data_IF_009954762378
#
_entry.id   IF_009954762378
#
_cell.length_a   1.000
_cell.length_b   1.000
_cell.length_c   1.000
_cell.angle_alpha   90.00
_cell.angle_beta   90.00
_cell.angle_gamma   90.00
#
_symmetry.space_group_name_H-M   'P 1'
#
loop_
_entity.id
_entity.type
_entity.pdbx_description
1 polymer ?
#
# COMPACT_ATOMS: atom_id res chain seq x y z
N UNK A 1 49.58 14.52 10.86
CA UNK A 1 49.52 13.65 8.81
C UNK A 1 48.27 14.56 7.89
N UNK A 2 48.86 15.24 7.26
CA UNK A 2 47.45 15.43 6.41
C UNK A 2 46.42 14.31 5.73
N UNK A 3 45.32 14.62 6.35
CA UNK A 3 44.00 14.08 5.74
C UNK A 3 43.33 13.99 4.60
N UNK A 4 42.82 13.71 3.97
CA UNK A 4 41.75 13.49 2.60
C UNK A 4 40.59 12.57 2.98
N UNK A 5 39.55 13.16 3.10
CA UNK A 5 38.11 12.83 3.25
C UNK A 5 37.43 12.69 1.72
N UNK A 6 36.77 11.90 1.88
CA UNK A 6 35.77 11.96 0.73
C UNK A 6 34.38 11.37 1.07
N UNK A 7 33.08 11.68 -0.02
CA UNK A 7 31.87 10.92 0.03
C UNK A 7 31.73 10.45 -0.85
N UNK A 8 30.94 9.16 -1.34
CA UNK A 8 31.08 8.18 -2.63
C UNK A 8 29.41 8.50 -2.59
N UNK A 9 28.29 9.31 -3.47
CA UNK A 9 27.44 8.79 -3.91
C UNK A 9 26.59 7.82 -4.21
N UNK A 10 26.03 7.08 -4.89
CA UNK A 10 25.64 5.66 -5.06
C UNK A 10 24.45 5.75 -6.05
N UNK A 11 24.22 5.39 -7.33
CA UNK A 11 22.62 5.88 -7.51
C UNK A 11 22.53 4.15 -8.28
N UNK A 12 21.28 4.06 -7.95
CA UNK A 12 20.95 2.54 -8.26
C UNK A 12 19.23 2.44 -9.76
N UNK A 13 19.77 1.67 -10.59
CA UNK A 13 19.36 1.86 -11.49
C UNK A 13 17.76 0.87 -11.35
N UNK A 14 16.88 1.63 -11.91
CA UNK A 14 15.62 0.68 -11.76
C UNK A 14 15.45 -0.80 -13.00
N UNK A 15 16.43 -0.92 -13.35
CA UNK A 15 16.77 -2.19 -14.29
C UNK A 15 16.78 -3.59 -13.38
N UNK A 16 17.77 -3.45 -12.34
CA UNK A 16 17.81 -4.60 -11.53
C UNK A 16 18.03 -4.31 -10.13
N UNK A 17 17.56 -5.36 -9.61
CA UNK A 17 17.63 -4.96 -7.58
C UNK A 17 18.50 -5.59 -7.63
N UNK A 18 19.62 -4.37 -6.49
CA UNK A 18 20.32 -5.71 -5.64
C UNK A 18 20.24 -5.57 -4.06
N UNK A 19 20.89 -6.57 -3.53
CA UNK A 19 20.30 -6.53 -2.00
C UNK A 19 21.72 -5.77 -1.48
N UNK A 20 22.68 -5.82 -1.69
CA UNK A 20 23.81 -5.50 -1.70
C UNK A 20 25.12 -4.69 -2.98
N UNK A 21 25.41 -3.43 -1.86
CA UNK A 21 26.77 -2.82 -2.91
C UNK A 21 27.90 -3.40 -1.97
N UNK A 22 29.11 -3.46 -3.33
CA UNK A 22 30.17 -4.35 -2.59
C UNK A 22 30.86 -3.01 -3.30
N UNK A 23 31.69 -2.30 -2.66
CA UNK A 23 32.59 -1.25 -2.78
C UNK A 23 33.92 -1.37 -2.45
N UNK A 24 35.12 -1.20 -3.53
CA UNK A 24 36.53 -1.69 -3.49
C UNK A 24 37.21 -0.15 -3.45
N UNK A 25 37.65 0.63 -2.78
CA UNK A 25 39.18 1.11 -2.97
C UNK A 25 40.05 0.86 -2.77
N UNK A 26 41.04 1.12 -3.50
CA UNK A 26 42.57 1.12 -3.06
C UNK A 26 43.37 2.32 -3.57
N UNK A 27 43.70 2.53 -2.35
CA UNK A 27 45.24 3.41 -2.16
C UNK A 27 46.60 2.97 -3.03
N UNK A 28 47.03 4.10 -4.00
CA UNK A 28 48.24 4.00 -4.68
C UNK A 28 49.24 5.05 -4.53
N UNK A 29 50.11 4.72 -4.82
CA UNK A 29 51.80 5.81 -5.04
C UNK A 29 52.65 5.30 -6.19
N UNK A 30 53.13 6.03 -6.23
CA UNK A 30 54.56 6.00 -7.27
C UNK A 30 55.28 4.96 -5.73
N UNK A 31 55.53 5.19 -5.28
CA UNK A 31 56.55 4.38 -4.00
C UNK A 31 56.70 3.19 -3.98
N UNK A 32 57.57 2.59 -3.60
CA UNK A 32 58.09 0.96 -3.45
C UNK A 32 57.38 1.19 -1.86
N UNK A 33 56.13 0.13 -1.90
CA UNK A 33 55.35 0.03 -0.80
C UNK A 33 55.80 -1.66 -0.19
N UNK A 34 55.99 -1.85 1.51
CA UNK A 34 56.18 -3.05 2.15
C UNK A 34 54.80 -4.34 2.26
N UNK A 35 53.71 -2.86 2.45
CA UNK A 35 52.40 -3.92 3.01
C UNK A 35 51.30 -3.43 1.70
N UNK A 36 51.07 -3.30 0.77
CA UNK A 36 50.58 -2.98 0.04
C UNK A 36 48.89 -3.53 -0.04
N UNK A 37 48.79 -4.54 0.78
CA UNK A 37 47.42 -4.96 1.23
C UNK A 37 47.12 -4.10 2.20
N UNK A 38 47.67 -3.34 2.91
CA UNK A 38 46.65 -2.36 3.69
C UNK A 38 46.12 -1.21 3.07
N UNK A 39 46.26 -0.87 2.13
CA UNK A 39 45.70 0.13 0.93
C UNK A 39 44.72 -0.12 0.24
N UNK A 40 43.77 -1.42 0.55
CA UNK A 40 42.85 -2.21 0.32
C UNK A 40 41.47 -2.00 1.25
N UNK A 41 40.64 -1.43 1.19
CA UNK A 41 39.01 -1.71 1.71
C UNK A 41 38.18 -1.92 1.63
N UNK A 42 37.05 -2.75 1.76
CA UNK A 42 36.23 -3.50 1.24
C UNK A 42 34.98 -2.91 1.96
N UNK A 43 33.78 -2.38 1.28
CA UNK A 43 32.70 -1.72 1.62
C UNK A 43 31.83 -2.68 1.46
N UNK A 44 30.95 -3.34 2.14
CA UNK A 44 29.68 -3.98 1.59
C UNK A 44 28.02 -3.10 1.85
N UNK A 45 27.37 -2.35 1.76
CA UNK A 45 26.32 -1.88 2.04
C UNK A 45 25.16 -3.29 1.64
N UNK A 46 24.23 -2.81 2.96
CA UNK A 46 23.07 -3.41 2.46
C UNK A 46 22.09 -2.41 1.29
N UNK A 47 21.13 -3.13 0.55
CA UNK A 47 20.15 -1.92 -0.23
C UNK A 47 18.68 -2.46 0.61
N UNK A 48 18.11 -1.75 0.89
CA UNK A 48 16.68 -1.72 1.06
C UNK A 48 15.58 -0.79 0.10
N UNK A 49 14.69 -1.37 -0.69
CA UNK A 49 14.01 -0.68 -1.41
C UNK A 49 12.52 -0.56 -1.00
N UNK A 50 11.94 0.78 -1.42
CA UNK A 50 10.72 1.32 -0.50
C UNK A 50 9.54 0.66 -1.59
N UNK A 51 8.66 -0.03 -1.81
CA UNK A 51 7.42 -0.12 -2.59
C UNK A 51 6.98 1.42 -2.67
N UNK A 52 6.60 2.28 -3.74
CA UNK A 52 5.40 2.94 -4.23
C UNK A 52 4.20 2.53 -4.67
N UNK A 53 3.43 2.22 -3.57
CA UNK A 53 1.86 1.61 -3.88
C UNK A 53 1.16 2.64 -3.42
N UNK A 54 0.10 3.19 -4.78
CA UNK A 54 -0.80 4.07 -4.22
C UNK A 54 -2.22 3.69 -4.39
N UNK A 55 -3.07 3.68 -3.55
CA UNK A 55 -4.21 3.48 -3.42
C UNK A 55 -5.72 4.50 -4.03
N UNK A 56 -6.33 4.27 -4.68
CA UNK A 56 -7.39 5.04 -5.07
C UNK A 56 -8.63 4.58 -5.02
N UNK A 57 -9.99 5.18 -5.01
CA UNK A 57 -10.84 5.06 -5.03
C UNK A 57 -12.18 5.46 -5.81
N UNK A 58 -13.10 4.96 -6.34
CA UNK A 58 -14.41 5.77 -6.38
C UNK A 58 -15.33 5.20 -6.59
N UNK A 59 -16.65 6.00 -6.95
CA UNK A 59 -17.67 5.57 -6.53
C UNK A 59 -19.17 6.20 -7.37
N UNK A 60 -20.10 5.76 -8.16
CA UNK A 60 -21.05 6.28 -8.83
C UNK A 60 -21.93 7.30 -7.72
N UNK A 61 -22.19 6.52 -6.31
CA UNK A 61 -22.86 7.24 -5.58
C UNK A 61 -22.04 7.69 -4.64
N UNK A 62 -22.11 8.90 -4.06
CA UNK A 62 -21.63 9.43 -2.64
C UNK A 62 -22.58 9.61 -1.72
N UNK A 63 -23.83 9.58 -1.54
CA UNK A 63 -24.81 9.74 -1.12
C UNK A 63 -26.33 9.21 -1.74
N UNK A 64 -27.13 8.79 -1.18
CA UNK A 64 -28.79 8.25 -1.43
C UNK A 64 -29.88 8.77 -0.21
N UNK A 65 -30.57 9.59 -1.04
CA UNK A 65 -31.87 9.78 0.04
C UNK A 65 -32.28 8.51 0.11
N UNK A 66 -32.83 8.25 1.58
CA UNK A 66 -33.82 6.91 1.68
C UNK A 66 -35.80 7.39 1.77
N UNK A 67 -36.33 6.96 0.75
CA UNK A 67 -37.78 7.59 0.93
C UNK A 67 -38.20 6.65 1.49
N UNK A 68 -39.97 6.97 2.10
CA UNK A 68 -40.65 6.07 2.73
C UNK A 68 -41.38 4.56 2.14
N UNK A 69 -41.30 3.53 2.66
CA UNK A 69 -41.75 2.49 1.91
C UNK A 69 -43.06 2.78 1.13
N UNK A 70 -42.69 2.51 -0.30
CA UNK A 70 -44.13 2.53 -1.02
C UNK A 70 -44.38 3.44 -2.27
N UNK A 71 -42.61 4.25 -2.15
CA UNK A 71 -42.55 5.36 -3.14
C UNK A 71 -41.89 5.32 -4.56
N UNK A 72 -41.05 4.13 -4.62
CA UNK A 72 -40.66 3.12 -5.76
C UNK A 72 -41.34 2.24 -6.41
N UNK A 73 -41.04 1.34 -7.69
CA UNK A 73 -41.75 0.44 -7.94
C UNK A 73 -41.07 -0.71 -7.95
N UNK A 74 -39.41 0.31 -8.11
CA UNK A 74 -38.60 -1.06 -7.84
C UNK A 74 -38.36 -1.41 -6.36
N UNK A 75 -37.99 -2.67 -5.99
CA UNK A 75 -37.90 -3.24 -4.26
C UNK A 75 -36.62 -3.44 -3.73
N UNK A 76 -36.02 -2.77 -4.38
CA UNK A 76 -34.70 -2.79 -4.37
C UNK A 76 -33.33 -1.24 -4.56
N UNK A 77 -33.14 -0.26 -3.56
CA UNK A 77 -32.55 0.51 -3.54
C UNK A 77 -31.21 0.74 -4.93
N UNK A 78 -30.94 1.94 -4.81
CA UNK A 78 -29.79 1.73 -6.60
C UNK A 78 -28.64 1.44 -5.46
N UNK A 79 -27.75 1.05 -6.78
CA UNK A 79 -26.47 0.16 -6.73
C UNK A 79 -25.53 1.08 -6.49
N UNK A 80 -24.95 1.18 -5.39
CA UNK A 80 -23.65 1.58 -5.33
C UNK A 80 -22.05 1.08 -5.69
N UNK A 81 -21.26 1.42 -6.80
CA UNK A 81 -20.23 0.60 -6.96
C UNK A 81 -19.36 1.49 -6.98
N UNK A 82 -18.51 0.63 -6.36
CA UNK A 82 -16.98 1.38 -5.60
C UNK A 82 -15.91 0.65 -6.32
N UNK A 83 -15.22 1.65 -7.22
CA UNK A 83 -13.59 0.97 -7.50
C UNK A 83 -12.71 1.10 -6.81
N UNK A 84 -11.74 0.19 -6.59
CA UNK A 84 -10.47 0.19 -5.71
C UNK A 84 -9.86 0.00 -6.43
N UNK A 85 -8.52 0.94 -7.12
CA UNK A 85 -6.82 0.83 -7.62
C UNK A 85 -5.87 0.46 -6.78
N UNK A 86 -5.00 0.02 -7.19
CA UNK A 86 -3.91 -0.26 -6.59
C UNK A 86 -2.48 0.12 -7.36
N UNK A 87 -2.12 1.16 -7.50
CA UNK A 87 -1.27 1.51 -8.53
C UNK A 87 0.60 1.40 -7.83
N UNK A 88 1.42 0.68 -8.49
CA UNK A 88 2.42 1.04 -8.05
C UNK A 88 3.22 1.85 -9.17
N UNK A 89 3.50 3.11 -8.35
CA UNK A 89 4.25 4.23 -9.16
C UNK A 89 5.91 3.94 -8.89
N UNK A 90 6.58 2.69 -8.10
CA UNK A 90 7.55 2.93 -7.67
C UNK A 90 8.54 1.57 -8.85
N UNK A 91 9.40 1.27 -9.10
CA UNK A 91 10.65 1.27 -10.01
C UNK A 91 10.84 -0.38 -10.33
N UNK A 92 10.11 -1.21 -9.13
CA UNK A 92 10.18 -2.63 -9.40
C UNK A 92 8.97 -3.25 -9.02
N UNK A 93 8.67 -4.47 -9.98
CA UNK A 93 7.70 -5.41 -10.29
C UNK A 93 7.04 -5.72 -8.36
N UNK A 94 6.27 -6.11 -7.69
CA UNK A 94 5.78 -5.95 -6.08
C UNK A 94 4.96 -7.08 -6.53
N UNK A 95 4.86 -8.64 -5.66
CA UNK A 95 4.61 -9.31 -6.01
C UNK A 95 3.36 -9.48 -4.33
N UNK A 96 2.48 -10.59 -4.40
CA UNK A 96 1.74 -11.02 -3.49
C UNK A 96 0.94 -10.38 -2.61
N UNK A 97 1.01 -8.80 -3.47
CA UNK A 97 -0.02 -7.88 -2.75
C UNK A 97 -1.20 -8.16 -2.40
N UNK A 98 -2.00 -8.20 -1.16
CA UNK A 98 -3.45 -8.42 -0.58
C UNK A 98 -3.70 -6.88 0.17
N UNK A 99 -4.92 -6.87 -0.54
CA UNK A 99 -5.68 -6.05 -0.37
C UNK A 99 -6.60 -5.88 0.90
N UNK A 100 -6.95 -5.38 1.92
CA UNK A 100 -8.15 -6.07 3.49
C UNK A 100 -8.80 -4.54 3.23
N UNK A 101 -10.28 -5.30 2.95
CA UNK A 101 -10.92 -3.52 2.66
C UNK A 101 -12.30 -4.15 3.57
N UNK A 102 -12.61 -3.44 4.41
CA UNK A 102 -13.69 -3.69 5.52
C UNK A 102 -14.98 -2.86 4.81
N UNK A 103 -16.21 -3.54 5.06
CA UNK A 103 -16.91 -2.95 3.98
C UNK A 103 -18.23 -2.96 5.27
N UNK A 104 -19.33 -1.63 5.57
CA UNK A 104 -19.90 -2.01 6.51
C UNK A 104 -21.53 -2.84 5.74
N UNK A 105 -21.13 -3.81 6.74
CA UNK A 105 -22.79 -4.37 6.20
C UNK A 105 -24.28 -4.47 6.96
N UNK A 106 -23.47 -4.36 8.34
CA UNK A 106 -24.84 -4.51 9.43
C UNK A 106 -24.68 -3.13 10.10
N UNK A 107 -25.72 -2.44 10.48
CA UNK A 107 -26.24 -1.03 11.54
C UNK A 107 -26.76 -1.39 12.89
N UNK A 108 -27.28 -0.62 13.31
CA UNK A 108 -27.95 -0.94 14.68
C UNK A 108 -29.11 -2.24 14.89
N UNK A 109 -29.08 -3.18 16.08
CA UNK A 109 -29.90 -4.35 15.96
C UNK A 109 -29.49 -4.91 14.91
N UNK A 110 -28.30 -5.11 14.29
CA UNK A 110 -27.97 -5.80 13.22
C UNK A 110 -28.82 -5.93 11.75
N UNK A 111 -29.51 -4.80 11.65
CA UNK A 111 -29.61 -4.37 10.51
C UNK A 111 -29.05 -4.53 8.95
N UNK A 112 -29.00 -5.17 8.43
CA UNK A 112 -28.80 -5.01 7.14
C UNK A 112 -28.50 -3.93 6.46
N UNK A 113 -27.68 -3.11 6.26
CA UNK A 113 -27.53 -1.73 5.51
C UNK A 113 -26.65 -1.81 4.45
N UNK A 114 -25.83 -2.63 4.46
CA UNK A 114 -24.74 -2.72 2.58
C UNK A 114 -24.83 -4.39 2.68
N UNK A 115 -25.09 -4.89 0.91
CA UNK A 115 -25.40 -6.20 0.65
C UNK A 115 -24.01 -6.30 -0.51
N UNK A 116 -23.13 -6.60 -0.85
CA UNK A 116 -22.24 -6.87 -1.92
C UNK A 116 -23.27 -7.72 -3.01
N UNK A 117 -23.35 -7.20 -3.98
CA UNK A 117 -23.94 -8.06 -4.87
C UNK A 117 -23.25 -8.66 -5.57
N UNK A 118 -21.93 -7.94 -5.96
CA UNK A 118 -21.03 -8.68 -6.89
C UNK A 118 -19.61 -7.85 -6.90
N UNK A 119 -18.67 -8.92 -7.16
CA UNK A 119 -17.43 -8.69 -7.21
C UNK A 119 -16.26 -8.78 -8.66
N UNK A 120 -16.39 -7.51 -8.94
CA UNK A 120 -14.97 -7.95 -10.64
C UNK A 120 -13.94 -7.46 -10.02
N UNK A 121 -13.36 -7.97 -10.83
CA UNK A 121 -11.51 -7.78 -10.61
C UNK A 121 -11.01 -8.02 -11.65
N UNK A 122 -9.78 -7.39 -11.58
CA UNK A 122 -9.04 -7.40 -12.68
C UNK A 122 -7.54 -7.59 -12.65
N UNK A 123 -6.85 -8.85 -12.91
CA UNK A 123 -5.27 -8.89 -12.61
C UNK A 123 -5.57 -9.69 -11.01
N UNK A 124 -6.59 -10.00 -10.43
CA UNK A 124 -6.71 -10.24 -8.75
C UNK A 124 -7.41 -10.99 -8.60
N UNK A 125 -7.24 -11.73 -7.13
CA UNK A 125 -8.01 -12.45 -6.78
C UNK A 125 -9.01 -11.78 -5.95
N UNK A 126 -9.90 -11.96 -5.37
CA UNK A 126 -11.05 -11.52 -4.63
C UNK A 126 -11.65 -12.76 -3.63
N UNK A 127 -12.01 -12.21 -2.68
CA UNK A 127 -12.71 -13.55 -1.33
C UNK A 127 -13.08 -12.10 -0.63
N UNK A 128 -14.90 -12.38 -1.13
CA UNK A 128 -15.24 -11.78 -0.15
C UNK A 128 -15.79 -12.69 1.99
N UNK A 129 -15.91 -12.05 2.59
CA UNK A 129 -16.08 -12.56 3.62
C UNK A 129 -17.00 -12.24 4.56
N UNK A 130 -18.28 -13.12 5.09
CA UNK A 130 -19.22 -12.39 5.62
C UNK A 130 -18.58 -11.54 6.84
N UNK A 131 -19.34 -10.94 7.59
CA UNK A 131 -19.39 -10.35 8.96
C UNK A 131 -19.01 -11.27 9.88
N UNK A 132 -17.93 -11.03 10.66
CA UNK A 132 -17.24 -12.25 11.69
C UNK A 132 -18.75 -12.79 12.84
N UNK A 133 -18.61 -13.43 13.53
CA UNK A 133 -19.82 -14.44 14.23
C UNK A 133 -19.24 -13.49 15.42
N UNK A 134 -20.29 -12.92 16.40
CA UNK A 134 -20.51 -12.05 17.10
C UNK A 134 -20.16 -10.57 17.04
N UNK A 135 -19.98 -10.15 15.75
CA UNK A 135 -19.80 -8.58 15.51
C UNK A 135 -21.08 -7.92 16.39
N UNK A 136 -20.58 -6.76 17.38
CA UNK A 136 -21.06 -6.16 18.11
C UNK A 136 -20.81 -4.71 17.58
N UNK A 137 -22.67 -4.17 16.85
CA UNK A 137 -22.98 -3.19 16.02
C UNK A 137 -23.08 -2.15 17.60
N UNK A 138 -22.17 -1.18 17.78
CA UNK A 138 -22.17 -0.25 18.84
C UNK A 138 -23.04 0.87 18.08
N UNK A 139 -23.95 1.35 18.85
CA UNK A 139 -24.58 2.60 18.49
C UNK A 139 -24.20 4.04 18.68
N UNK A 140 -23.37 4.61 17.08
CA UNK A 140 -23.15 6.10 17.43
C UNK A 140 -23.86 6.54 17.42
N UNK A 141 -23.78 8.04 18.90
CA UNK A 141 -25.27 9.06 18.62
C UNK A 141 -24.95 9.89 17.32
N UNK A 142 -25.74 10.54 16.68
CA UNK A 142 -25.53 11.55 15.16
C UNK A 142 -24.95 12.54 15.68
N UNK A 143 -24.69 13.29 16.83
CA UNK A 143 -23.45 14.16 17.21
C UNK A 143 -22.35 13.94 17.15
N UNK A 144 -22.08 12.57 17.07
CA UNK A 144 -20.52 11.86 17.19
C UNK A 144 -20.02 11.67 15.78
N UNK A 145 -21.07 11.47 14.89
CA UNK A 145 -20.79 11.27 13.34
C UNK A 145 -20.34 12.77 12.58
N UNK A 146 -20.39 13.91 13.72
CA UNK A 146 -20.29 15.32 12.53
C UNK A 146 -18.79 15.72 12.43
N UNK A 147 -17.92 14.31 12.79
CA UNK A 147 -16.53 14.91 13.31
C UNK A 147 -15.08 14.10 12.64
N UNK A 148 -15.70 13.50 11.31
CA UNK A 148 -14.84 12.91 10.44
C UNK A 148 -14.51 14.22 9.11
N UNK A 149 -13.66 14.85 9.51
CA UNK A 149 -12.78 15.52 8.50
C UNK A 149 -12.18 14.73 7.75
#
# INVERSE_FOLDING_TARGET
PPQVSFTLELEFSCSILLDHADVMLQATSDSTEATPEDNVVKISVPIRYEPDLFLSSNTNLHRYEVHPLGTFTHSSGPEFTTMVKVQNFGCYPIQNVTLYMALPALGHRKATILSVTHVLADNATCVLQPPPEGTQVVSVPPEDLLHVD
#
